data_IF_257465080836
#
_entry.id   IF_257465080836
#
_cell.length_a   1.000
_cell.length_b   1.000
_cell.length_c   1.000
_cell.angle_alpha   90.00
_cell.angle_beta   90.00
_cell.angle_gamma   90.00
#
_symmetry.space_group_name_H-M   'P 1'
#
loop_
_entity.id
_entity.type
_entity.pdbx_description
1 polymer ?
#
# COMPACT_ATOMS: atom_id res chain seq x y z
N UNK A 1 -5.61 -17.76 -16.27
CA UNK A 1 -5.30 -18.55 -17.82
C UNK A 1 -4.25 -18.44 -18.60
N UNK A 2 -3.75 -19.49 -19.81
CA UNK A 2 -2.34 -19.22 -20.09
C UNK A 2 -1.36 -19.42 -19.00
N UNK A 3 -0.95 -18.03 -18.72
CA UNK A 3 0.68 -18.78 -18.22
C UNK A 3 0.87 -18.57 -16.35
N UNK A 4 -0.86 -17.90 -16.32
CA UNK A 4 -1.20 -17.88 -14.93
C UNK A 4 -2.27 -18.78 -14.35
N UNK A 5 -2.10 -19.90 -15.30
CA UNK A 5 -2.93 -21.37 -14.71
C UNK A 5 -2.29 -22.04 -13.98
N UNK A 6 -3.38 -22.39 -12.93
CA UNK A 6 -3.09 -23.54 -11.94
C UNK A 6 -3.47 -24.80 -12.28
N UNK A 7 -4.35 -25.04 -13.47
CA UNK A 7 -4.62 -26.02 -14.33
C UNK A 7 -3.50 -26.89 -15.27
N UNK A 8 -3.58 -28.25 -14.73
CA UNK A 8 -2.42 -28.54 -16.03
C UNK A 8 -2.82 -28.47 -17.35
N UNK A 9 -1.26 -28.46 -18.00
CA UNK A 9 -1.55 -28.28 -19.72
C UNK A 9 -0.76 -29.27 -20.18
N UNK A 10 -1.00 -30.26 -21.23
CA UNK A 10 0.05 -30.34 -21.85
C UNK A 10 0.74 -30.12 -22.80
N UNK A 11 2.00 -30.37 -22.81
CA UNK A 11 3.10 -29.59 -23.34
C UNK A 11 3.84 -30.49 -24.03
N UNK A 12 4.24 -30.79 -25.37
CA UNK A 12 4.96 -32.28 -25.99
C UNK A 12 3.64 -33.47 -25.32
N UNK A 13 4.64 -34.04 -24.26
CA UNK A 13 4.59 -35.66 -23.54
C UNK A 13 4.28 -35.04 -22.49
N UNK A 14 4.85 -33.80 -21.09
CA UNK A 14 4.72 -33.47 -20.10
C UNK A 14 3.71 -32.43 -19.96
N UNK A 15 3.11 -33.10 -18.63
CA UNK A 15 1.95 -32.70 -17.95
C UNK A 15 2.34 -31.19 -16.91
N UNK A 16 2.35 -30.33 -17.35
CA UNK A 16 3.16 -29.26 -16.63
C UNK A 16 2.26 -27.87 -15.71
N UNK A 17 2.04 -27.66 -14.83
CA UNK A 17 1.31 -26.29 -14.46
C UNK A 17 1.85 -25.36 -14.51
N UNK A 18 1.35 -24.51 -15.49
CA UNK A 18 1.80 -22.76 -16.00
C UNK A 18 2.25 -22.22 -15.13
N UNK A 19 1.65 -21.86 -13.99
CA UNK A 19 1.68 -20.70 -12.79
C UNK A 19 3.19 -21.23 -12.00
N UNK A 20 3.52 -22.70 -12.09
CA UNK A 20 4.54 -23.56 -11.48
C UNK A 20 5.94 -23.23 -12.27
N UNK A 21 6.05 -23.11 -13.46
CA UNK A 21 6.99 -22.82 -14.39
C UNK A 21 7.02 -21.23 -14.75
N UNK A 22 5.81 -20.41 -14.18
CA UNK A 22 6.57 -18.76 -14.12
C UNK A 22 6.80 -18.49 -12.92
N UNK A 23 6.75 -19.21 -11.17
CA UNK A 23 7.46 -19.01 -10.36
C UNK A 23 8.74 -19.29 -10.34
N UNK A 24 8.92 -20.67 -10.93
CA UNK A 24 10.26 -21.55 -11.22
C UNK A 24 11.01 -20.56 -11.68
N UNK A 25 10.92 -19.63 -12.76
CA UNK A 25 11.48 -19.06 -13.67
C UNK A 25 11.73 -17.49 -13.46
N UNK A 26 10.78 -16.75 -12.74
CA UNK A 26 10.71 -15.80 -12.47
C UNK A 26 11.55 -15.81 -11.32
N UNK A 27 12.81 -13.84 -10.96
CA UNK A 27 13.16 -13.66 -10.01
C UNK A 27 12.32 -14.02 -9.22
N UNK A 28 12.42 -13.84 -7.78
CA UNK A 28 11.94 -13.64 -6.15
C UNK A 28 11.80 -11.81 -6.67
N UNK A 29 11.13 -11.48 -6.03
CA UNK A 29 10.63 -9.94 -6.08
C UNK A 29 11.81 -9.65 -5.01
N UNK A 30 12.68 -8.27 -5.07
CA UNK A 30 13.48 -7.99 -4.66
C UNK A 30 13.24 -7.52 -3.14
N UNK A 31 13.80 -8.29 -1.93
CA UNK A 31 13.98 -8.10 -0.58
C UNK A 31 15.24 -7.83 0.32
N UNK A 32 16.23 -7.43 -0.26
CA UNK A 32 17.69 -7.08 0.58
C UNK A 32 17.47 -5.38 -0.10
N UNK A 33 18.06 -4.79 0.80
CA UNK A 33 18.49 -3.43 0.54
C UNK A 33 19.52 -3.46 -0.46
N UNK A 34 20.70 -4.56 -0.74
CA UNK A 34 21.29 -4.76 -1.59
C UNK A 34 20.73 -4.97 -3.03
N UNK A 35 19.78 -5.69 -3.06
CA UNK A 35 18.99 -6.12 -4.73
C UNK A 35 17.94 -5.04 -5.04
N UNK A 36 17.44 -4.03 -3.83
CA UNK A 36 16.94 -2.83 -4.13
C UNK A 36 17.93 -1.97 -4.75
N UNK A 37 18.89 -1.85 -4.37
CA UNK A 37 19.66 -1.00 -4.45
C UNK A 37 20.33 -1.25 -6.18
N UNK A 38 20.92 -2.10 -6.53
CA UNK A 38 21.52 -2.69 -7.58
C UNK A 38 20.36 -2.81 -9.06
N UNK A 39 19.32 -2.82 -8.67
CA UNK A 39 18.22 -2.01 -9.09
C UNK A 39 17.98 -0.69 -9.42
N UNK A 40 17.92 0.01 -8.80
CA UNK A 40 18.04 1.73 -8.32
C UNK A 40 19.05 2.08 -9.82
N UNK A 41 20.03 1.18 -9.49
CA UNK A 41 21.42 1.64 -9.81
C UNK A 41 21.36 0.97 -11.57
N UNK A 42 20.60 0.03 -11.86
CA UNK A 42 20.54 -0.50 -13.11
C UNK A 42 19.53 0.83 -14.07
N UNK A 43 19.20 1.66 -13.27
CA UNK A 43 18.00 3.20 -13.85
C UNK A 43 16.83 2.93 -14.14
N UNK A 44 15.78 1.48 -12.59
CA UNK A 44 14.72 2.09 -12.69
C UNK A 44 14.24 3.71 -12.95
N UNK A 45 13.40 3.80 -13.36
CA UNK A 45 13.13 5.43 -13.52
C UNK A 45 11.81 5.89 -12.47
N UNK A 46 11.51 4.79 -11.87
CA UNK A 46 10.47 4.96 -10.45
C UNK A 46 9.50 3.66 -10.24
N UNK A 47 9.11 3.63 -8.82
CA UNK A 47 8.09 2.47 -8.26
C UNK A 47 7.94 3.50 -7.43
N UNK A 48 6.22 4.25 -8.19
CA UNK A 48 5.40 4.90 -7.72
C UNK A 48 4.06 3.71 -7.53
N UNK A 49 2.97 4.20 -6.66
CA UNK A 49 1.60 4.02 -6.29
C UNK A 49 1.12 4.77 -6.16
N UNK A 50 -0.29 4.91 -7.19
CA UNK A 50 -1.30 5.58 -6.54
C UNK A 50 -2.39 4.69 -5.91
N UNK A 51 -2.82 5.46 -4.43
CA UNK A 51 -3.79 5.31 -4.07
C UNK A 51 -4.79 6.43 -3.72
N UNK A 52 -6.00 5.86 -4.55
CA UNK A 52 -7.07 6.94 -4.43
C UNK A 52 -8.25 6.35 -3.77
N UNK A 53 -9.15 7.30 -3.02
CA UNK A 53 -10.64 6.61 -2.52
C UNK A 53 -11.84 7.80 -3.02
N UNK A 54 -12.69 7.20 -3.18
CA UNK A 54 -13.85 7.77 -3.90
C UNK A 54 -15.31 7.45 -3.07
N UNK A 55 -15.59 8.74 -2.45
CA UNK A 55 -16.85 8.07 -1.83
C UNK A 55 -17.86 9.87 -2.16
N UNK A 56 -18.86 8.83 -2.69
CA UNK A 56 -19.83 9.87 -2.76
C UNK A 56 -21.69 9.34 -1.65
N UNK A 57 -22.01 10.41 -1.81
CA UNK A 57 -23.02 10.05 -0.99
C UNK A 57 -23.61 11.47 -0.80
N UNK A 58 -24.79 11.43 0.31
CA UNK A 58 -25.29 12.35 0.88
C UNK A 58 -25.60 13.62 1.72
N UNK A 59 -24.84 14.82 1.45
CA UNK A 59 -24.33 15.33 2.66
C UNK A 59 -25.78 16.88 2.74
N UNK A 60 -26.80 16.86 3.88
CA UNK A 60 -27.88 17.87 3.66
C UNK A 60 -28.97 17.93 2.81
N UNK A 61 -28.88 16.74 2.24
CA UNK A 61 -29.61 16.78 1.52
C UNK A 61 -29.48 16.24 0.15
N UNK A 62 -27.80 16.88 -0.28
CA UNK A 62 -27.41 17.11 -1.66
C UNK A 62 -26.49 16.41 -1.79
N UNK A 63 -26.62 15.76 -3.24
CA UNK A 63 -25.21 14.90 -3.31
C UNK A 63 -24.16 15.38 -3.40
N UNK A 64 -22.67 14.77 -3.08
CA UNK A 64 -21.64 15.27 -2.98
C UNK A 64 -20.40 13.87 -3.28
N UNK A 65 -19.32 14.29 -3.44
CA UNK A 65 -18.41 13.17 -4.12
C UNK A 65 -17.12 13.91 -2.93
N UNK A 66 -16.54 12.72 -2.89
CA UNK A 66 -15.00 13.34 -2.04
C UNK A 66 -13.81 12.41 -2.79
N UNK A 67 -13.08 12.77 -2.90
CA UNK A 67 -11.69 12.57 -3.61
C UNK A 67 -10.40 12.37 -2.99
N UNK A 68 -9.69 11.23 -2.49
CA UNK A 68 -8.37 11.49 -1.49
C UNK A 68 -7.41 10.62 -2.52
N UNK A 69 -6.76 11.77 -2.65
CA UNK A 69 -4.90 11.13 -2.81
C UNK A 69 -3.85 10.49 -1.88
N UNK A 70 -3.90 9.85 -1.97
CA UNK A 70 -2.71 9.40 -0.77
C UNK A 70 -1.58 9.36 -1.62
N UNK A 71 -0.66 10.33 -0.94
CA UNK A 71 0.67 10.49 -1.64
C UNK A 71 1.80 9.96 -0.73
N UNK A 72 3.00 9.59 -1.33
CA UNK A 72 4.00 9.30 -0.47
C UNK A 72 5.17 8.91 -0.84
N UNK A 73 6.55 8.61 -0.30
CA UNK A 73 7.56 8.75 -1.07
C UNK A 73 7.96 7.58 -2.37
N UNK A 74 8.16 7.86 -2.73
CA UNK A 74 8.43 6.78 -3.86
C UNK A 74 9.84 5.64 -3.97
N UNK A 75 10.12 5.12 -4.68
CA UNK A 75 11.07 4.01 -4.77
C UNK A 75 12.59 4.78 -3.68
N UNK A 76 12.98 5.87 -4.87
CA UNK A 76 14.36 6.20 -4.50
C UNK A 76 14.29 7.00 -2.94
N UNK A 77 13.11 7.05 -2.75
CA UNK A 77 12.85 8.06 -1.50
C UNK A 77 12.88 7.35 -0.20
N UNK A 78 12.19 6.05 -0.52
CA UNK A 78 11.61 4.87 0.40
C UNK A 78 13.16 4.20 1.21
N UNK A 79 14.02 4.15 -0.41
CA UNK A 79 14.98 3.25 -0.32
C UNK A 79 16.06 4.09 0.61
N UNK A 80 16.39 5.42 0.32
CA UNK A 80 17.41 6.65 1.22
C UNK A 80 16.89 6.52 2.68
N UNK A 81 15.36 6.81 2.94
CA UNK A 81 14.97 6.78 4.63
C UNK A 81 14.99 5.55 4.97
N UNK A 82 14.27 4.23 4.59
CA UNK A 82 14.61 2.93 5.47
C UNK A 82 15.28 1.58 4.49
N UNK A 83 15.73 2.01 3.44
CA UNK A 83 16.45 0.64 2.56
C UNK A 83 15.62 -0.19 2.12
N UNK A 84 14.19 0.44 2.06
CA UNK A 84 13.06 -0.69 1.42
C UNK A 84 12.02 -0.12 0.41
N UNK A 85 11.41 -0.91 -0.46
CA UNK A 85 10.86 -0.58 -0.81
C UNK A 85 9.58 0.53 -0.85
N UNK A 86 9.32 0.60 -1.80
CA UNK A 86 7.85 1.81 -2.38
C UNK A 86 6.57 1.37 -1.19
N UNK A 87 6.03 0.13 -1.49
CA UNK A 87 5.35 -0.85 -1.14
C UNK A 87 5.08 -1.43 -0.17
N UNK A 88 6.98 -1.70 0.95
CA UNK A 88 7.38 -2.01 2.04
C UNK A 88 6.91 -0.61 2.96
N UNK A 89 7.68 0.66 3.11
CA UNK A 89 7.35 1.66 2.58
C UNK A 89 6.21 2.04 3.93
N UNK A 90 5.02 2.12 2.97
CA UNK A 90 3.91 2.60 2.85
C UNK A 90 3.04 1.45 4.33
N UNK A 91 3.44 0.07 4.13
CA UNK A 91 2.81 -0.82 4.88
C UNK A 91 3.43 -0.89 6.13
N UNK A 92 4.97 -0.63 6.07
CA UNK A 92 5.67 -0.97 7.92
C UNK A 92 5.07 0.67 8.07
N UNK A 93 5.51 1.61 7.47
CA UNK A 93 5.04 3.61 8.38
C UNK A 93 3.67 3.07 9.13
N UNK A 94 2.50 2.36 8.47
CA UNK A 94 1.06 2.09 8.84
C UNK A 94 1.18 1.21 10.28
N UNK A 95 1.69 -0.03 10.14
CA UNK A 95 1.62 -0.75 10.91
C UNK A 95 2.75 -0.52 12.39
N UNK A 96 3.43 -0.01 12.13
CA UNK A 96 4.25 0.93 12.85
C UNK A 96 3.74 1.96 13.77
N UNK A 97 3.45 2.52 13.27
CA UNK A 97 2.79 3.80 13.57
C UNK A 97 0.70 3.54 14.47
N UNK A 98 0.03 2.57 14.31
CA UNK A 98 -1.01 1.89 14.71
C UNK A 98 -0.23 0.68 16.15
N UNK A 99 0.66 0.70 16.37
CA UNK A 99 1.44 0.01 17.11
C UNK A 99 1.86 1.10 18.26
N UNK A 100 2.65 1.93 17.50
CA UNK A 100 2.76 3.10 18.70
C UNK A 100 1.50 3.54 19.29
N UNK A 101 0.84 3.92 18.82
CA UNK A 101 -0.90 4.52 19.08
C UNK A 101 -1.40 3.54 19.80
N UNK A 102 -1.00 2.19 20.05
CA UNK A 102 -1.51 1.59 20.99
C UNK A 102 -0.52 1.14 22.26
N UNK A 103 0.46 1.51 21.94
CA UNK A 103 2.08 1.14 23.12
C UNK A 103 1.63 2.44 23.95
N UNK A 104 1.49 3.75 23.34
CA UNK A 104 1.11 4.72 24.01
C UNK A 104 -0.32 5.17 24.82
N UNK A 105 -1.04 3.83 24.69
CA UNK A 105 -2.58 3.76 25.13
C UNK A 105 -3.20 4.65 24.54
N UNK A 106 -3.18 5.54 23.56
CA UNK A 106 -4.41 5.91 22.47
C UNK A 106 -5.60 5.30 22.46
N UNK A 107 -5.52 3.84 21.95
CA UNK A 107 -5.72 2.88 21.31
C UNK A 107 -6.24 2.22 22.04
N UNK A 108 -7.30 2.39 23.29
CA UNK A 108 -7.88 1.76 23.73
C UNK A 108 -8.92 0.15 24.07
N UNK A 109 -9.77 0.81 22.84
CA UNK A 109 -10.84 0.01 22.44
C UNK A 109 -10.44 -1.50 22.45
N UNK A 110 -10.80 -2.14 23.70
CA UNK A 110 -10.92 -3.82 23.69
C UNK A 110 -11.81 -4.59 22.43
N UNK A 111 -11.01 -5.99 21.57
CA UNK A 111 -11.44 -6.64 20.82
C UNK A 111 -10.88 -6.81 20.09
N UNK A 112 -11.07 -7.49 18.58
CA UNK A 112 -11.17 -7.60 17.03
C UNK A 112 -11.43 -6.33 16.54
N UNK A 113 -10.92 -5.57 15.47
CA UNK A 113 -11.68 -4.35 15.06
C UNK A 113 -10.64 -3.43 13.60
N UNK A 114 -11.37 -3.55 12.78
CA UNK A 114 -10.41 -2.61 11.79
C UNK A 114 -10.17 -1.41 11.91
N UNK A 115 -9.30 -0.34 11.52
CA UNK A 115 -9.09 0.93 12.03
C UNK A 115 -10.34 1.89 11.53
N UNK A 116 -11.17 1.57 10.81
CA UNK A 116 -12.62 2.42 10.26
C UNK A 116 -13.21 2.41 12.05
N UNK A 117 -13.25 1.11 12.80
CA UNK A 117 -14.16 1.17 14.02
C UNK A 117 -13.27 1.82 15.17
N UNK A 118 -12.17 2.42 14.83
CA UNK A 118 -11.12 3.72 16.14
C UNK A 118 -11.85 4.62 15.95
N UNK A 119 -12.33 5.46 17.01
CA UNK A 119 -12.67 6.42 17.20
C UNK A 119 -12.01 8.06 16.42
N UNK A 120 -12.70 8.94 15.90
CA UNK A 120 -12.02 9.89 14.90
C UNK A 120 -10.48 10.41 15.41
N UNK A 121 -10.61 10.54 16.89
CA UNK A 121 -9.42 11.21 17.18
C UNK A 121 -8.18 10.38 17.38
N UNK A 122 -8.57 8.84 17.31
CA UNK A 122 -7.17 7.89 17.03
C UNK A 122 -7.08 7.98 15.33
N UNK A 123 -8.18 8.25 14.62
CA UNK A 123 -7.93 7.71 12.95
C UNK A 123 -6.84 9.37 12.56
N UNK A 124 -7.64 10.56 13.19
CA UNK A 124 -6.69 12.09 13.07
C UNK A 124 -5.11 11.75 13.09
N UNK A 125 -4.88 11.23 14.52
CA UNK A 125 -4.01 11.34 15.22
C UNK A 125 -3.09 10.19 14.45
N UNK A 126 -3.26 9.66 13.70
CA UNK A 126 -2.90 8.08 12.97
C UNK A 126 -2.62 9.09 11.64
N UNK A 127 -3.25 9.57 11.23
CA UNK A 127 -3.06 10.76 9.69
C UNK A 127 -1.93 11.67 9.72
N UNK A 128 -2.29 12.13 10.99
CA UNK A 128 -1.05 12.97 11.95
C UNK A 128 0.22 12.55 11.87
N UNK A 129 0.81 11.37 12.14
CA UNK A 129 1.69 10.65 12.96
C UNK A 129 2.82 10.24 11.17
N UNK A 130 1.58 9.40 10.42
CA UNK A 130 2.26 9.17 8.90
C UNK A 130 2.43 10.17 8.25
N UNK A 131 1.79 11.65 8.38
CA UNK A 131 2.49 12.76 7.21
C UNK A 131 3.46 13.38 8.04
N UNK A 132 4.20 13.01 8.83
CA UNK A 132 5.63 13.07 9.70
C UNK A 132 6.58 11.89 8.74
N UNK A 133 6.30 11.11 8.17
CA UNK A 133 7.09 9.94 7.10
C UNK A 133 6.47 10.29 5.92
N UNK A 134 6.14 11.66 5.79
CA UNK A 134 5.84 11.97 4.42
C UNK A 134 4.70 10.85 3.61
N UNK A 135 3.87 10.83 4.10
CA UNK A 135 2.47 9.58 3.61
C UNK A 135 1.51 11.11 4.18
N UNK A 136 1.13 11.35 2.87
CA UNK A 136 -0.08 12.91 2.95
C UNK A 136 -1.26 12.09 2.36
N UNK A 137 -2.33 13.06 2.75
CA UNK A 137 -3.75 12.70 2.09
C UNK A 137 -3.97 14.23 1.56
N UNK A 138 -4.49 14.17 0.22
CA UNK A 138 -5.29 15.14 -0.44
C UNK A 138 -6.68 14.84 -0.70
N UNK A 139 -7.59 15.96 -0.46
CA UNK A 139 -8.91 15.98 -0.31
C UNK A 139 -9.34 16.69 -1.70
N UNK A 140 -10.01 16.00 -2.17
CA UNK A 140 -10.50 16.96 -3.25
C UNK A 140 -12.54 16.80 -3.33
N UNK A 141 -12.67 18.22 -3.33
CA UNK A 141 -14.50 17.98 -3.09
C UNK A 141 -15.24 18.67 -4.35
N UNK A 142 -16.31 17.51 -4.85
CA UNK A 142 -16.75 17.37 -6.11
C UNK A 142 -18.27 18.13 -5.41
N UNK A 143 -18.70 18.93 -5.53
CA UNK A 143 -20.29 19.50 -5.23
C UNK A 143 -21.11 19.56 -6.75
N UNK A 144 -22.31 18.34 -6.79
CA UNK A 144 -22.94 18.76 -7.82
C UNK A 144 -24.31 19.65 -7.17
N UNK A 145 -24.09 20.89 -7.81
CA UNK A 145 -25.27 22.26 -6.92
C UNK A 145 -26.61 21.60 -7.17
#
# INVERSE_FOLDING_TARGET
>A
FGLLSNKPIKVKETEVIPLDVVLALTPPAPSSAEEIKEIIEEGIEGEEGYTGIVIEGKKAGKKIKYAYKINSPGLEESFKKLGVSYTTYMTSISAVTFTKLFVQGKIKKKGLFPPECLDAEVRCEFLKEIAKKDITVTQIVESTL
#
